data_IF_066509514898
#
_entry.id   IF_066509514898
#
_cell.length_a   1.000
_cell.length_b   1.000
_cell.length_c   1.000
_cell.angle_alpha   90.00
_cell.angle_beta   90.00
_cell.angle_gamma   90.00
#
_symmetry.space_group_name_H-M   'P 1'
#
loop_
_entity.id
_entity.type
_entity.pdbx_description
1 polymer ?
#
# COMPACT_ATOMS: atom_id res chain seq x y z
N UNK A 1 -4.51 -3.65 26.62
CA UNK A 1 -5.57 -3.06 25.96
C UNK A 1 -6.70 -3.93 25.31
N UNK A 2 -7.97 -3.06 25.66
CA UNK A 2 -8.75 -3.84 24.66
C UNK A 2 -9.83 -3.84 23.54
N UNK A 3 -9.41 -5.11 23.30
CA UNK A 3 -9.61 -5.27 21.67
C UNK A 3 -11.18 -4.76 21.22
N UNK A 4 -11.55 -4.30 22.17
CA UNK A 4 -13.23 -3.11 21.83
C UNK A 4 -13.39 -2.30 20.44
N UNK A 5 -11.70 -1.60 20.00
CA UNK A 5 -11.71 -0.77 19.04
C UNK A 5 -11.86 -1.95 17.74
N UNK A 6 -11.25 -2.86 17.54
CA UNK A 6 -11.40 -3.85 16.52
C UNK A 6 -13.18 -4.15 16.27
N UNK A 7 -13.92 -4.16 17.45
CA UNK A 7 -15.67 -4.58 16.79
C UNK A 7 -15.93 -3.25 16.59
N UNK A 8 -15.30 -1.96 16.96
CA UNK A 8 -15.64 -0.85 16.61
C UNK A 8 -15.65 -0.26 15.17
N UNK A 9 -14.12 -0.84 14.37
CA UNK A 9 -14.10 -0.51 12.96
C UNK A 9 -14.14 -1.63 12.35
N UNK A 10 -14.48 -2.65 12.25
CA UNK A 10 -14.21 -3.92 11.25
C UNK A 10 -15.66 -4.70 11.12
N UNK A 11 -16.35 -4.98 10.08
CA UNK A 11 -16.97 -5.77 9.92
C UNK A 11 -16.22 -7.34 9.12
N UNK A 12 -16.70 -8.55 10.07
CA UNK A 12 -16.32 -10.22 9.68
C UNK A 12 -16.63 -10.50 8.54
N UNK A 13 -15.85 -10.82 7.38
CA UNK A 13 -16.47 -11.62 6.15
C UNK A 13 -15.46 -12.57 6.00
N UNK A 14 -15.07 -13.32 5.04
CA UNK A 14 -14.50 -14.67 4.98
C UNK A 14 -13.27 -13.91 5.08
N UNK A 15 -11.92 -14.76 5.55
CA UNK A 15 -10.95 -14.28 6.19
C UNK A 15 -9.31 -15.16 5.71
N UNK A 16 -8.38 -14.45 5.39
CA UNK A 16 -7.34 -15.20 4.76
C UNK A 16 -6.78 -16.16 5.26
N UNK A 17 -6.54 -17.25 4.42
CA UNK A 17 -5.91 -18.80 4.49
C UNK A 17 -4.95 -18.41 5.68
N UNK A 18 -4.85 -19.36 6.67
CA UNK A 18 -4.03 -19.47 7.66
C UNK A 18 -3.86 -18.01 8.68
N UNK A 19 -4.54 -16.89 8.89
CA UNK A 19 -5.18 -16.08 9.69
C UNK A 19 -5.84 -16.70 10.87
N UNK A 20 -5.47 -17.38 11.26
CA UNK A 20 -6.09 -18.30 12.00
C UNK A 20 -5.91 -17.78 13.88
N UNK A 21 -4.91 -17.30 13.86
CA UNK A 21 -4.50 -16.46 15.48
C UNK A 21 -5.52 -15.40 15.50
N UNK A 22 -5.42 -15.11 17.20
CA UNK A 22 -6.07 -14.34 17.53
C UNK A 22 -5.04 -12.79 18.02
N UNK A 23 -5.92 -11.38 17.74
CA UNK A 23 -5.19 -10.47 17.58
C UNK A 23 -3.94 -10.32 18.95
N UNK A 24 -3.90 -10.83 20.29
CA UNK A 24 -3.20 -11.13 21.07
C UNK A 24 -1.34 -11.85 20.61
N UNK A 25 -1.65 -12.86 19.79
CA UNK A 25 -0.66 -13.89 19.29
C UNK A 25 0.00 -13.50 18.17
N UNK A 26 -0.68 -13.15 17.35
CA UNK A 26 -0.34 -12.52 16.14
C UNK A 26 1.04 -11.83 15.73
N UNK A 27 1.59 -11.99 14.95
CA UNK A 27 2.76 -10.82 14.77
C UNK A 27 1.94 -10.11 13.74
N UNK A 28 1.39 -10.34 12.93
CA UNK A 28 0.90 -9.80 11.64
C UNK A 28 -0.79 -9.71 11.82
N UNK A 29 -1.29 -8.23 11.35
CA UNK A 29 -2.17 -8.35 11.67
C UNK A 29 -2.84 -7.62 9.94
N UNK A 30 -3.55 -8.20 9.56
CA UNK A 30 -4.30 -7.85 7.83
C UNK A 30 -5.65 -7.37 8.12
N UNK A 31 -5.94 -6.43 7.57
CA UNK A 31 -7.53 -5.76 7.53
C UNK A 31 -7.53 -5.42 6.04
N UNK A 32 -8.55 -5.07 5.62
CA UNK A 32 -9.02 -4.23 4.55
C UNK A 32 -9.45 -3.38 4.11
N UNK A 33 -9.49 -2.61 3.20
CA UNK A 33 -9.42 -0.88 3.09
C UNK A 33 -10.55 -0.78 1.80
N UNK A 34 -12.21 -1.43 1.82
CA UNK A 34 -12.74 -1.65 0.60
C UNK A 34 -12.86 0.20 0.24
N UNK A 35 -12.16 1.45 -0.63
CA UNK A 35 -12.09 2.04 -0.29
C UNK A 35 -11.85 2.10 -2.42
N UNK A 36 -12.72 3.29 -2.99
CA UNK A 36 -12.08 3.95 -4.69
C UNK A 36 -13.03 4.71 -5.17
N UNK A 37 -12.95 5.66 -4.41
CA UNK A 37 -13.77 6.78 -4.44
C UNK A 37 -13.48 7.66 -5.28
N UNK A 38 -12.02 7.64 -5.66
CA UNK A 38 -11.37 8.40 -6.33
C UNK A 38 -11.12 8.09 -7.50
N UNK A 39 -10.79 7.20 -8.12
CA UNK A 39 -11.23 6.06 -8.92
C UNK A 39 -10.98 6.83 -10.26
N UNK A 40 -10.13 7.41 -10.88
CA UNK A 40 -9.94 8.15 -12.37
C UNK A 40 -10.92 7.34 -13.94
N UNK A 41 -10.20 5.93 -13.79
CA UNK A 41 -10.70 5.35 -14.99
C UNK A 41 -11.69 3.94 -14.50
N UNK A 42 -11.17 2.91 -14.06
CA UNK A 42 -12.27 1.52 -13.95
C UNK A 42 -12.15 2.12 -12.32
N UNK A 43 -13.22 1.89 -11.69
CA UNK A 43 -13.44 1.36 -10.17
C UNK A 43 -13.90 -0.02 -9.92
N UNK A 44 -13.78 -0.06 -9.06
CA UNK A 44 -13.78 -1.74 -8.33
C UNK A 44 -12.46 -1.93 -7.52
N UNK A 45 -11.81 -1.26 -7.20
CA UNK A 45 -10.88 -1.52 -6.71
C UNK A 45 -11.05 -1.82 -4.47
N UNK A 46 -12.20 -1.31 -4.41
CA UNK A 46 -13.13 -1.56 -3.54
C UNK A 46 -13.21 -3.22 -2.80
N UNK A 47 -14.13 -3.81 -4.11
CA UNK A 47 -13.79 -5.32 -4.19
C UNK A 47 -12.86 -5.90 -3.56
N UNK A 48 -11.09 -5.97 -4.09
CA UNK A 48 -9.97 -6.34 -3.86
C UNK A 48 -9.70 -7.05 -2.70
N UNK A 49 -10.63 -6.25 -0.99
CA UNK A 49 -9.89 -6.96 -0.28
C UNK A 49 -10.61 -8.09 0.06
N UNK A 50 -11.63 -8.39 -0.45
CA UNK A 50 -12.62 -9.68 -0.59
C UNK A 50 -12.71 -10.45 -1.06
N UNK A 51 -12.04 -10.00 -2.56
CA UNK A 51 -11.64 -11.18 -3.75
C UNK A 51 -9.89 -11.82 -3.37
N UNK A 52 -9.61 -11.07 -2.55
CA UNK A 52 -8.28 -12.03 -2.48
C UNK A 52 -8.35 -12.71 -1.53
N UNK A 53 -9.28 -12.43 -0.10
CA UNK A 53 -9.57 -13.48 0.71
C UNK A 53 -10.02 -14.71 0.07
N UNK A 54 -10.92 -14.83 -1.02
CA UNK A 54 -11.29 -15.72 -1.82
C UNK A 54 -10.55 -16.86 -2.75
N UNK A 55 -9.58 -15.89 -3.35
CA UNK A 55 -8.67 -16.36 -3.97
C UNK A 55 -7.48 -17.19 -3.16
N UNK A 56 -6.95 -16.80 -2.02
CA UNK A 56 -6.09 -17.18 -0.83
C UNK A 56 -6.82 -18.43 -0.71
N UNK A 57 -7.87 -18.63 -0.34
CA UNK A 57 -8.74 -20.31 -0.51
C UNK A 57 -8.01 -21.42 -1.06
N UNK A 58 -7.59 -21.07 -2.57
CA UNK A 58 -6.91 -21.56 -3.39
C UNK A 58 -5.14 -21.96 -3.35
N UNK A 59 -4.71 -21.75 -2.58
CA UNK A 59 -3.09 -21.33 -2.31
C UNK A 59 -2.72 -22.90 -0.87
N UNK A 60 -2.16 -23.18 -1.55
CA UNK A 60 -1.47 -24.32 -0.56
C UNK A 60 -0.10 -24.09 0.20
N UNK A 61 0.01 -24.05 1.52
CA UNK A 61 0.57 -23.48 2.14
C UNK A 61 1.45 -24.37 2.82
N UNK A 62 2.83 -23.83 2.45
CA UNK A 62 4.09 -25.25 3.12
C UNK A 62 3.53 -25.27 4.50
N UNK A 63 3.66 -26.72 5.29
CA UNK A 63 3.59 -27.08 6.67
C UNK A 63 4.34 -26.08 7.23
N UNK A 64 5.53 -25.87 7.04
CA UNK A 64 6.73 -25.57 7.39
C UNK A 64 6.49 -23.65 7.56
N UNK A 65 5.82 -23.13 6.96
CA UNK A 65 5.64 -21.48 7.01
C UNK A 65 4.15 -21.40 7.58
N UNK A 66 3.90 -21.32 8.66
CA UNK A 66 2.83 -21.13 9.36
C UNK A 66 3.29 -19.39 9.95
N UNK A 67 2.15 -18.64 8.98
CA UNK A 67 2.48 -17.01 9.02
C UNK A 67 1.58 -17.11 10.42
N UNK A 68 2.34 -16.05 11.14
CA UNK A 68 1.46 -15.60 12.52
C UNK A 68 0.69 -14.60 12.10
N UNK A 69 -0.34 -14.56 11.70
CA UNK A 69 -1.20 -13.89 11.10
C UNK A 69 -2.71 -13.81 11.91
N UNK A 70 -3.12 -12.56 11.67
CA UNK A 70 -5.06 -12.57 12.03
C UNK A 70 -5.44 -11.56 11.33
N UNK A 71 -6.18 -12.28 10.49
CA UNK A 71 -7.18 -10.77 9.73
C UNK A 71 -8.07 -9.88 10.57
N UNK A 72 -8.32 -9.08 10.75
CA UNK A 72 -9.32 -7.86 11.19
C UNK A 72 -10.66 -7.95 10.63
N UNK A 73 -10.76 -8.11 9.12
CA UNK A 73 -11.66 -8.33 8.43
C UNK A 73 -11.93 -6.98 7.96
N UNK A 74 -12.66 -5.86 7.06
CA UNK A 74 -12.78 -4.90 6.27
C UNK A 74 -13.15 -3.68 7.37
N UNK A 75 -12.59 -2.43 7.29
CA UNK A 75 -13.09 -1.29 7.32
C UNK A 75 -14.27 -1.20 7.60
N UNK A 76 -15.29 -0.68 8.06
CA UNK A 76 -16.58 -0.06 7.36
C UNK A 76 -16.13 0.84 6.18
N UNK A 77 -17.09 0.56 5.17
CA UNK A 77 -16.93 1.32 3.92
C UNK A 77 -17.70 2.91 3.81
N UNK A 78 -16.96 3.50 3.32
CA UNK A 78 -17.11 5.22 3.45
C UNK A 78 -17.12 5.43 1.34
N UNK A 79 -17.79 6.66 1.02
CA UNK A 79 -17.07 7.37 -0.53
C UNK A 79 -16.28 8.58 0.62
N UNK A 80 -16.15 8.97 1.77
CA UNK A 80 -15.23 10.44 1.83
C UNK A 80 -13.84 9.65 2.24
N UNK A 81 -13.14 10.43 1.83
CA UNK A 81 -11.61 10.35 1.14
C UNK A 81 -11.35 10.58 3.16
N UNK A 82 -11.86 11.94 3.71
CA UNK A 82 -11.32 12.36 4.99
C UNK A 82 -11.91 11.16 5.92
N UNK A 83 -12.61 10.88 6.17
CA UNK A 83 -13.30 9.40 6.51
C UNK A 83 -12.34 8.58 7.18
N UNK A 84 -12.26 7.83 5.33
CA UNK A 84 -11.33 6.58 4.84
C UNK A 84 -9.69 6.91 5.66
N UNK A 85 -9.19 8.21 5.47
CA UNK A 85 -7.99 8.20 5.64
C UNK A 85 -7.68 8.23 7.69
N UNK A 86 -8.62 9.10 8.18
CA UNK A 86 -8.73 8.40 8.80
C UNK A 86 -9.08 7.51 10.38
N UNK A 87 -9.65 6.59 9.38
CA UNK A 87 -10.12 5.25 10.07
C UNK A 87 -9.10 4.38 9.87
N UNK A 88 -7.97 4.55 8.25
CA UNK A 88 -6.63 3.72 8.02
C UNK A 88 -5.12 4.39 9.21
N UNK A 89 -5.50 5.62 9.51
CA UNK A 89 -4.60 6.08 10.66
C UNK A 89 -4.74 5.89 12.33
N UNK A 90 -5.89 5.31 12.51
CA UNK A 90 -6.09 5.01 13.53
C UNK A 90 -5.89 3.45 14.12
N UNK A 91 -6.38 2.72 13.11
CA UNK A 91 -6.47 1.04 12.77
C UNK A 91 -4.61 1.11 12.75
N UNK A 92 -4.30 1.36 11.79
CA UNK A 92 -2.35 1.41 11.66
C UNK A 92 -2.27 1.42 12.74
N UNK A 93 -2.17 2.60 13.80
CA UNK A 93 -1.53 2.88 15.11
C UNK A 93 -1.58 2.29 16.47
N UNK A 94 -2.86 1.50 16.43
CA UNK A 94 -3.31 0.97 17.40
C UNK A 94 -2.96 -0.38 17.49
N UNK A 95 -2.57 -1.15 16.13
CA UNK A 95 -1.36 -2.11 15.57
C UNK A 95 -0.15 -2.22 15.78
N UNK A 96 0.51 -1.17 15.49
CA UNK A 96 1.77 -0.71 15.19
C UNK A 96 1.92 -0.37 17.06
N UNK A 97 0.87 -0.19 17.91
CA UNK A 97 1.04 0.50 19.35
C UNK A 97 1.22 -0.40 20.05
N UNK A 98 0.40 -1.82 19.88
CA UNK A 98 0.44 -3.40 20.29
C UNK A 98 1.48 -4.15 19.93
N UNK A 99 2.41 -3.74 18.88
CA UNK A 99 3.62 -4.10 18.37
C UNK A 99 3.98 -4.90 17.34
N UNK A 100 2.81 -4.87 16.50
CA UNK A 100 2.65 -5.60 15.09
C UNK A 100 2.30 -5.28 14.04
N UNK A 101 2.44 -6.10 13.44
CA UNK A 101 3.07 -5.72 11.90
C UNK A 101 1.48 -5.89 10.61
N UNK A 102 1.04 -4.18 10.51
CA UNK A 102 0.28 -4.32 9.68
C UNK A 102 0.04 -4.66 8.66
N UNK A 103 -0.70 -4.92 7.38
CA UNK A 103 -0.54 -5.75 6.68
C UNK A 103 -2.46 -4.78 5.88
N UNK A 104 -2.74 -3.93 5.33
CA UNK A 104 -3.47 -3.47 4.82
C UNK A 104 -3.69 -3.53 3.21
N UNK A 105 -4.55 -4.20 2.70
CA UNK A 105 -4.90 -5.05 1.41
C UNK A 105 -6.27 -3.33 1.14
N UNK A 106 -5.92 -2.63 0.02
CA UNK A 106 -6.50 -1.47 -0.59
C UNK A 106 -7.13 -1.90 -1.29
N UNK A 107 -8.10 -1.29 -2.26
CA UNK A 107 -8.92 -0.32 -2.47
C UNK A 107 -7.61 0.48 -3.23
N UNK A 108 -8.07 1.74 -3.72
CA UNK A 108 -6.93 2.68 -4.17
C UNK A 108 -6.33 3.22 -3.18
N UNK A 109 -4.79 3.49 -4.33
CA UNK A 109 -3.47 3.70 -3.50
C UNK A 109 -3.53 4.95 -2.64
N UNK A 110 -4.71 5.51 -2.45
CA UNK A 110 -4.66 6.71 -1.73
C UNK A 110 -5.12 6.67 -0.10
N UNK A 111 -4.97 5.29 0.10
CA UNK A 111 -4.64 4.93 1.82
C UNK A 111 -3.86 4.58 2.27
N UNK A 112 -2.34 4.49 1.40
CA UNK A 112 -1.19 4.70 1.65
C UNK A 112 -0.84 6.24 2.40
N UNK A 113 -1.72 7.03 2.40
CA UNK A 113 -1.31 8.41 2.81
C UNK A 113 -1.37 8.06 4.37
N UNK A 114 -2.77 7.70 4.79
CA UNK A 114 -2.56 7.65 5.86
C UNK A 114 -1.85 6.43 7.13
N UNK A 115 -1.63 5.62 5.97
CA UNK A 115 -0.78 4.35 7.09
C UNK A 115 0.50 4.41 6.62
N UNK A 116 0.74 4.87 6.19
CA UNK A 116 2.78 5.16 5.74
C UNK A 116 2.96 6.56 6.98
N UNK A 117 2.19 6.85 6.99
CA UNK A 117 2.23 8.72 8.06
C UNK A 117 2.28 8.33 9.68
N UNK A 118 2.03 6.77 10.27
CA UNK A 118 2.05 6.68 11.32
C UNK A 118 3.38 5.44 11.73
N UNK A 119 4.51 5.85 10.78
CA UNK A 119 5.48 5.15 10.82
C UNK A 119 6.77 5.98 11.42
N UNK A 120 7.59 5.48 12.50
CA UNK A 120 8.89 6.50 12.03
C UNK A 120 9.94 7.23 11.38
N UNK A 121 9.65 8.46 11.43
CA UNK A 121 10.58 9.38 10.25
C UNK A 121 11.54 8.99 9.61
N UNK A 122 12.18 7.89 10.24
CA UNK A 122 13.94 7.06 9.33
C UNK A 122 13.02 5.79 8.63
N UNK A 123 12.11 5.66 8.63
CA UNK A 123 11.35 4.87 7.67
C UNK A 123 12.01 5.01 6.05
N UNK A 124 12.10 3.97 5.42
CA UNK A 124 12.27 4.06 3.70
C UNK A 124 10.90 3.22 3.05
N UNK A 125 10.34 4.28 2.20
CA UNK A 125 9.27 4.02 1.65
C UNK A 125 9.85 3.37 0.26
N UNK A 126 9.44 2.10 -0.03
CA UNK A 126 9.37 1.07 -1.20
C UNK A 126 7.75 0.93 -1.94
N UNK A 127 7.74 1.78 -2.88
CA UNK A 127 6.54 1.80 -3.95
C UNK A 127 6.93 0.99 -4.95
N UNK A 128 6.00 -0.02 -5.31
CA UNK A 128 6.32 -0.83 -6.42
C UNK A 128 4.83 -0.17 -7.55
N UNK A 129 4.93 0.44 -8.26
CA UNK A 129 3.80 1.02 -9.12
C UNK A 129 4.14 1.87 -10.69
N UNK A 130 3.38 1.46 -11.37
CA UNK A 130 3.42 1.76 -12.67
C UNK A 130 3.68 3.65 -12.78
N UNK A 131 2.77 4.13 -11.53
CA UNK A 131 2.87 5.39 -12.01
C UNK A 131 3.86 5.96 -10.58
N UNK A 132 3.98 7.66 -10.56
CA UNK A 132 4.52 7.64 -9.67
C UNK A 132 3.56 8.39 -8.91
N UNK A 133 2.22 8.56 -9.21
CA UNK A 133 1.48 9.46 -8.13
C UNK A 133 1.71 10.48 -7.14
N UNK A 134 2.70 11.10 -8.00
CA UNK A 134 3.09 12.82 -7.45
C UNK A 134 2.42 13.87 -8.17
N UNK A 135 1.20 14.05 -8.42
CA UNK A 135 0.59 14.89 -8.98
C UNK A 135 -0.05 16.28 -8.10
N UNK A 136 0.48 17.50 -8.37
CA UNK A 136 -0.38 18.16 -7.32
C UNK A 136 -1.82 18.57 -6.96
N UNK A 137 -2.64 17.93 -8.11
CA UNK A 137 -4.06 18.29 -8.34
C UNK A 137 -4.49 17.40 -9.09
N UNK A 138 -5.53 16.66 -9.19
CA UNK A 138 -6.26 15.40 -10.38
C UNK A 138 -7.54 15.32 -10.12
N UNK A 139 -8.35 16.04 -10.80
CA UNK A 139 -9.66 15.91 -10.83
C UNK A 139 -10.28 17.02 -9.85
N UNK A 140 -9.38 18.28 -9.44
CA UNK A 140 -10.17 18.88 -8.62
C UNK A 140 -9.89 18.68 -6.89
N UNK A 141 -8.85 17.73 -6.93
CA UNK A 141 -8.44 17.70 -5.72
C UNK A 141 -7.32 16.63 -5.25
N UNK A 142 -6.67 17.40 -4.19
CA UNK A 142 -5.34 17.55 -3.80
C UNK A 142 -5.17 16.08 -3.44
N UNK A 143 -5.96 15.62 -3.02
CA UNK A 143 -5.72 14.46 -2.05
C UNK A 143 -6.55 13.09 -2.88
N UNK A 144 -6.22 12.24 -3.01
CA UNK A 144 -6.57 11.44 -4.41
C UNK A 144 -5.42 10.23 -4.58
N UNK A 145 -6.00 8.83 -5.19
CA UNK A 145 -4.79 7.74 -5.50
C UNK A 145 -3.80 8.90 -6.59
N UNK A 146 -4.20 9.11 -7.51
CA UNK A 146 -2.49 9.80 -8.18
C UNK A 146 -1.64 11.37 -7.57
N UNK A 147 -2.02 11.66 -6.38
CA UNK A 147 -1.34 12.78 -5.19
C UNK A 147 -1.20 12.04 -4.06
N UNK A 148 -1.59 11.27 -3.90
CA UNK A 148 -0.93 10.90 -2.18
C UNK A 148 0.49 10.56 -1.89
N UNK A 149 1.62 10.35 -2.81
CA UNK A 149 2.87 10.54 -2.93
C UNK A 149 2.95 11.53 -2.35
N UNK A 150 2.95 12.65 -3.13
CA UNK A 150 3.17 13.94 -3.01
C UNK A 150 2.76 14.37 -2.03
N UNK A 151 1.37 14.06 -1.42
CA UNK A 151 1.26 14.61 0.14
C UNK A 151 1.96 14.19 1.11
N UNK A 152 2.10 12.73 0.61
CA UNK A 152 3.22 11.70 2.10
C UNK A 152 4.71 12.90 2.16
N UNK A 153 5.38 13.63 1.00
CA UNK A 153 6.45 13.41 0.92
C UNK A 153 6.19 14.97 1.38
N UNK A 154 5.36 16.28 1.19
CA UNK A 154 5.47 17.32 1.45
C UNK A 154 4.99 16.87 3.35
N UNK A 155 4.59 16.13 3.85
CA UNK A 155 4.61 16.14 5.02
C UNK A 155 5.74 15.59 6.30
N UNK A 156 7.22 15.51 5.24
CA UNK A 156 7.95 15.02 5.83
C UNK A 156 7.94 13.38 6.56
N UNK A 157 7.27 12.39 6.52
CA UNK A 157 6.65 11.77 7.32
C UNK A 157 7.59 10.31 6.89
N UNK A 158 8.64 10.41 6.57
CA UNK A 158 9.55 9.03 5.68
C UNK A 158 10.94 9.81 5.34
N UNK A 159 12.15 8.90 5.33
CA UNK A 159 13.53 9.72 5.39
C UNK A 159 13.74 9.70 3.95
N UNK A 160 13.07 8.60 3.21
CA UNK A 160 13.11 8.36 1.59
C UNK A 160 12.17 7.56 0.67
N UNK A 161 12.17 7.63 -0.42
CA UNK A 161 11.03 7.29 -1.31
C UNK A 161 12.11 6.26 -2.19
N UNK A 162 11.51 5.63 -2.52
CA UNK A 162 12.16 4.51 -3.94
C UNK A 162 10.69 4.28 -4.53
N UNK A 163 10.22 4.29 -5.78
CA UNK A 163 9.82 4.27 -6.68
C UNK A 163 9.98 3.24 -7.89
N UNK A 164 9.30 1.81 -7.83
CA UNK A 164 9.82 0.62 -8.78
C UNK A 164 8.86 0.58 -9.80
N UNK A 165 9.26 0.36 -11.20
CA UNK A 165 8.54 -0.22 -11.97
C UNK A 165 7.84 0.91 -12.81
N UNK A 166 7.83 1.94 -12.38
CA UNK A 166 7.32 3.71 -13.16
C UNK A 166 7.72 3.55 -14.90
N UNK A 167 6.00 3.95 -15.22
CA UNK A 167 6.40 4.18 -16.63
C UNK A 167 5.04 4.76 -17.46
N UNK A 168 4.35 5.55 -16.58
CA UNK A 168 3.03 6.33 -16.62
C UNK A 168 3.21 7.49 -15.90
N UNK A 169 3.53 8.31 -15.97
CA UNK A 169 4.00 10.05 -15.41
C UNK A 169 4.20 11.56 -16.23
N UNK A 170 4.19 11.97 -15.85
CA UNK A 170 3.87 13.71 -16.59
C UNK A 170 5.11 14.05 -15.89
N UNK A 171 5.74 15.04 -16.68
CA UNK A 171 7.01 15.71 -15.84
C UNK A 171 6.75 16.68 -15.07
N UNK A 172 5.97 17.04 -14.53
CA UNK A 172 5.59 17.74 -13.03
C UNK A 172 6.19 16.71 -11.85
N UNK A 173 5.57 15.54 -12.23
CA UNK A 173 5.76 14.90 -11.50
C UNK A 173 7.42 14.03 -11.46
N UNK A 174 8.14 13.99 -12.18
CA UNK A 174 9.81 13.34 -12.52
C UNK A 174 10.27 14.81 -12.10
N UNK A 175 10.11 16.19 -12.07
CA UNK A 175 10.46 17.08 -11.72
C UNK A 175 10.46 16.87 -10.33
N UNK A 176 9.50 16.65 -9.49
CA UNK A 176 9.04 17.31 -7.78
C UNK A 176 9.49 15.60 -7.31
N UNK A 177 9.43 14.72 -8.37
CA UNK A 177 10.35 13.71 -7.61
C UNK A 177 11.94 13.99 -7.25
N UNK A 178 12.63 14.52 -8.75
CA UNK A 178 13.71 14.87 -8.14
C UNK A 178 14.13 15.83 -7.39
N UNK A 179 13.46 17.14 -6.69
CA UNK A 179 13.75 18.00 -6.29
C UNK A 179 13.95 17.71 -4.86
N UNK A 180 13.15 16.64 -4.89
CA UNK A 180 12.67 15.67 -3.35
C UNK A 180 12.72 15.10 -3.05
N UNK A 181 14.46 14.59 -3.73
CA UNK A 181 14.98 13.57 -3.88
C UNK A 181 14.80 12.19 -3.62
N UNK A 182 13.20 11.81 -4.79
CA UNK A 182 12.91 10.65 -4.94
C UNK A 182 13.83 9.63 -5.82
N UNK A 183 14.05 8.56 -5.20
CA UNK A 183 14.60 7.45 -6.26
C UNK A 183 14.13 6.81 -7.32
N UNK A 184 13.46 7.26 -8.71
CA UNK A 184 12.57 6.07 -9.81
C UNK A 184 13.79 5.61 -10.50
N UNK A 185 13.02 3.70 -10.07
CA UNK A 185 13.31 2.68 -11.02
C UNK A 185 12.29 2.20 -11.52
N UNK A 186 12.69 2.95 -13.00
CA UNK A 186 11.52 2.49 -14.21
C UNK A 186 11.55 1.05 -14.59
N UNK A 187 10.48 0.48 -15.14
CA UNK A 187 10.42 -0.78 -15.93
C UNK A 187 11.21 -1.38 -16.76
N UNK A 188 11.73 -0.08 -17.41
CA UNK A 188 12.88 -0.42 -18.76
C UNK A 188 13.95 -0.45 -17.92
N UNK A 189 14.60 0.20 -16.87
CA UNK A 189 15.67 -0.01 -15.96
C UNK A 189 15.63 -1.12 -15.32
N UNK A 190 14.31 -1.78 -14.84
CA UNK A 190 14.52 -3.01 -14.34
C UNK A 190 14.57 -4.40 -15.54
N UNK A 191 14.40 -4.21 -16.79
CA UNK A 191 14.27 -5.28 -17.55
C UNK A 191 15.63 -5.06 -18.27
N UNK A 192 16.28 -4.13 -18.60
CA UNK A 192 17.80 -3.71 -18.86
C UNK A 192 18.98 -4.32 -17.82
N UNK A 193 18.47 -4.14 -16.50
CA UNK A 193 19.40 -4.47 -16.20
C UNK A 193 19.23 -4.63 -14.12
N UNK A 194 18.29 -5.98 -14.30
CA UNK A 194 17.52 -6.34 -12.99
C UNK A 194 18.38 -5.98 -11.43
N UNK A 195 19.79 -6.78 -12.12
CA UNK A 195 20.77 -7.00 -10.75
C UNK A 195 21.32 -5.73 -10.40
N UNK A 196 21.79 -4.66 -11.09
CA UNK A 196 21.89 -3.23 -10.86
C UNK A 196 20.67 -2.47 -9.96
N UNK A 197 19.29 -2.78 -10.44
CA UNK A 197 18.01 -2.50 -10.41
C UNK A 197 18.34 -3.06 -8.19
N UNK A 198 18.43 -4.25 -8.29
CA UNK A 198 18.19 -4.63 -7.23
C UNK A 198 19.35 -4.18 -5.79
N UNK A 199 20.35 -4.11 -6.80
CA UNK A 199 21.69 -3.57 -5.99
C UNK A 199 21.73 -2.12 -5.59
N UNK A 200 20.95 -1.13 -6.17
CA UNK A 200 20.30 0.32 -6.19
C UNK A 200 19.50 0.31 -4.80
N UNK A 201 18.37 -0.43 -4.55
CA UNK A 201 17.64 -0.78 -4.15
C UNK A 201 18.01 -1.63 -2.35
N UNK A 202 18.62 -2.34 -3.03
CA UNK A 202 20.05 -2.69 -1.28
C UNK A 202 20.58 -1.38 -0.80
N UNK A 203 20.82 -0.86 -1.06
CA UNK A 203 21.90 0.53 -0.85
C UNK A 203 20.90 1.50 -0.45
N UNK A 204 19.71 1.72 -0.74
CA UNK A 204 19.21 2.48 -0.15
C UNK A 204 18.07 2.67 0.65
N UNK A 205 17.83 1.02 0.74
CA UNK A 205 17.31 0.55 2.80
C UNK A 205 18.36 -0.16 3.06
N UNK A 206 19.62 -0.21 3.14
CA UNK A 206 20.44 -0.80 3.92
C UNK A 206 20.57 -0.43 5.83
N UNK A 207 20.51 1.25 5.15
CA UNK A 207 21.10 2.35 6.35
C UNK A 207 19.23 2.59 6.87
N UNK A 208 18.40 1.72 6.46
CA UNK A 208 17.23 2.47 7.27
C UNK A 208 16.94 1.82 8.29
N UNK A 209 16.01 2.19 9.39
CA UNK A 209 15.56 2.10 10.61
C UNK A 209 14.22 1.22 10.15
N UNK A 210 13.66 0.76 8.96
CA UNK A 210 12.95 0.20 8.74
C UNK A 210 12.08 0.23 7.45
N UNK A 211 11.34 -0.40 6.35
CA UNK A 211 10.45 -0.63 5.15
C UNK A 211 9.86 -0.60 5.26
N UNK A 212 9.13 0.57 5.24
CA UNK A 212 7.49 0.86 4.57
C UNK A 212 7.38 0.07 2.73
N UNK A 213 6.64 -1.15 2.64
CA UNK A 213 6.59 -1.73 1.43
C UNK A 213 4.69 -1.36 1.06
N UNK A 214 4.86 -0.85 0.08
CA UNK A 214 3.30 -0.07 -1.21
C UNK A 214 3.92 -1.08 -2.31
N UNK A 215 2.64 -1.65 -2.82
CA UNK A 215 2.18 -2.57 -3.85
C UNK A 215 0.79 -1.75 -4.59
N UNK A 216 1.42 -1.15 -5.68
CA UNK A 216 0.22 -1.34 -6.32
C UNK A 216 0.28 -2.50 -7.62
N UNK A 217 -0.68 -3.19 -7.57
CA UNK A 217 -0.90 -4.55 -8.66
C UNK A 217 -1.01 -4.05 -10.37
N UNK A 218 -0.66 -2.73 -10.33
CA UNK A 218 -0.88 -2.12 -11.88
C UNK A 218 1.26 -1.88 -12.40
N UNK A 219 1.55 -2.26 -11.43
CA UNK A 219 3.19 -2.36 -11.13
C UNK A 219 3.70 -3.56 -12.39
N UNK A 220 2.54 -4.86 -12.26
CA UNK A 220 2.42 -5.66 -13.47
C UNK A 220 2.01 -4.95 -14.92
N UNK A 221 2.30 -6.07 -16.03
CA UNK A 221 1.77 -5.77 -17.08
C UNK A 221 0.47 -6.27 -17.01
N UNK A 222 -0.64 -5.71 -17.87
CA UNK A 222 -2.10 -5.84 -17.80
C UNK A 222 -2.14 -7.22 -18.51
N UNK A 223 -1.41 -8.34 -18.96
CA UNK A 223 -1.41 -9.40 -19.57
C UNK A 223 -1.48 -10.47 -18.18
N UNK A 224 -0.52 -9.98 -17.53
CA UNK A 224 -0.44 -10.53 -15.66
C UNK A 224 -1.74 -10.26 -15.10
N UNK A 225 -1.40 -9.14 -15.11
CA UNK A 225 -2.75 -8.48 -14.14
C UNK A 225 -3.66 -7.46 -14.36
N UNK A 226 -4.75 -8.03 -15.37
CA UNK A 226 -5.73 -7.01 -15.94
C UNK A 226 -6.87 -6.43 -15.09
N UNK A 227 -7.21 -6.64 -14.19
CA UNK A 227 -7.96 -6.34 -13.23
C UNK A 227 -7.57 -5.00 -12.08
N UNK A 228 -6.96 -4.05 -12.39
CA UNK A 228 -6.38 -3.41 -12.15
C UNK A 228 -6.99 -1.89 -12.85
N UNK A 229 -7.08 -0.65 -12.40
CA UNK A 229 -8.06 0.75 -12.36
C UNK A 229 -7.20 1.12 -13.33
N UNK A 230 -5.60 1.08 -13.17
CA UNK A 230 -5.28 2.25 -14.77
C UNK A 230 -4.36 1.33 -15.04
N UNK A 231 -4.70 0.32 -15.62
CA UNK A 231 -3.48 -0.80 -16.92
C UNK A 231 -2.73 -0.27 -17.26
N UNK A 232 -1.40 0.04 -17.34
CA UNK A 232 -0.40 0.49 -18.20
C UNK A 232 0.95 -1.05 -18.69
N UNK A 233 0.47 -0.73 -19.81
CA UNK A 233 1.36 -1.69 -20.35
C UNK A 233 2.72 -1.37 -20.77
N UNK A 234 4.02 -2.95 -20.54
CA UNK A 234 5.50 -2.73 -20.07
C UNK A 234 5.98 -2.84 -21.67
#
# INVERSE_FOLDING_TARGET
MSEDWIKFYFYKGPSFIGSEKNFDEAVYAAFGVPFDATASYRPGARFAPLELRFMSENLELPEENKISLVDLGDLSPTNSVEVMLKRVGVVVEEIVEAGKIPIAMGGEHTLTLASASKFEKDMVLVVFDAHLDMRDEYMDTKVNHTTWLRRLIESDSVSGVIVLGARAFIEEERRFAEENGVKIVTSFDIELDFKKSAETISKLVSDAAGVYLSIDLDVLDPGYAPGVSNPEPT
#
